data_IF_324255551383
#
_entry.id   IF_324255551383
#
_cell.length_a   1.000
_cell.length_b   1.000
_cell.length_c   1.000
_cell.angle_alpha   90.00
_cell.angle_beta   90.00
_cell.angle_gamma   90.00
#
_symmetry.space_group_name_H-M   'P 1'
#
loop_
_entity.id
_entity.type
_entity.pdbx_description
1 polymer ?
#
# COMPACT_ATOMS: atom_id res chain seq x y z
N UNK A 1 19.37 17.46 16.96
CA UNK A 1 19.74 16.68 15.42
C UNK A 1 18.84 16.13 15.15
N UNK A 2 18.52 14.84 15.93
CA UNK A 2 17.22 13.60 15.46
C UNK A 2 15.91 14.50 15.61
N UNK A 3 15.52 15.22 16.77
CA UNK A 3 14.41 16.20 16.85
C UNK A 3 14.18 17.43 16.06
N UNK A 4 15.11 17.99 15.32
CA UNK A 4 15.09 18.72 14.77
C UNK A 4 15.00 18.28 13.11
N UNK A 5 15.38 16.99 12.71
CA UNK A 5 15.14 16.61 11.28
C UNK A 5 13.60 16.03 11.44
N UNK A 6 13.20 15.56 13.01
CA UNK A 6 11.48 15.27 12.61
C UNK A 6 10.25 16.63 12.70
N UNK A 7 10.70 17.67 13.22
CA UNK A 7 10.13 19.39 13.70
C UNK A 7 10.10 19.49 11.61
N UNK A 8 11.86 19.27 11.26
CA UNK A 8 11.52 19.80 9.35
C UNK A 8 10.54 19.25 8.81
N UNK A 9 10.52 17.57 8.97
CA UNK A 9 9.82 17.05 8.07
C UNK A 9 8.28 16.93 8.57
N UNK A 10 7.98 16.85 9.81
CA UNK A 10 6.81 16.98 10.08
C UNK A 10 5.89 18.25 9.13
N UNK A 11 6.68 19.37 8.76
CA UNK A 11 5.76 20.36 7.77
C UNK A 11 6.43 20.08 6.10
N UNK A 12 7.08 19.33 6.07
CA UNK A 12 7.68 19.15 4.85
C UNK A 12 7.07 18.08 3.78
N UNK A 13 6.59 18.89 2.41
CA UNK A 13 5.90 17.81 1.46
C UNK A 13 7.06 17.56 0.55
N UNK A 14 7.68 16.20 1.11
CA UNK A 14 8.65 16.08 0.01
C UNK A 14 8.57 15.26 -0.96
N UNK A 15 9.18 15.51 -2.19
CA UNK A 15 8.63 15.12 -3.10
C UNK A 15 9.65 13.66 -3.74
N UNK A 16 8.65 12.82 -3.78
CA UNK A 16 9.61 11.39 -3.76
C UNK A 16 10.10 11.32 -5.48
N UNK A 17 8.91 11.39 -6.58
CA UNK A 17 9.20 11.19 -7.60
C UNK A 17 8.17 12.42 -8.63
N UNK A 18 7.62 11.88 -10.03
CA UNK A 18 7.65 13.25 -10.43
C UNK A 18 6.00 13.75 -10.14
N UNK A 19 5.24 12.54 -9.99
CA UNK A 19 4.22 12.62 -9.39
C UNK A 19 3.90 12.20 -8.20
N UNK A 20 4.53 11.79 -7.29
CA UNK A 20 4.73 11.44 -6.14
C UNK A 20 4.97 12.07 -4.81
N UNK A 21 4.15 12.82 -4.07
CA UNK A 21 4.50 13.44 -2.62
C UNK A 21 4.29 12.71 -1.66
N UNK A 22 5.12 12.89 -0.07
CA UNK A 22 5.41 11.89 0.48
C UNK A 22 4.97 13.37 2.07
N UNK A 23 4.22 13.16 2.91
CA UNK A 23 4.13 13.43 4.04
C UNK A 23 3.42 13.05 5.17
N UNK A 24 3.36 13.78 6.05
CA UNK A 24 2.99 13.86 7.74
C UNK A 24 1.32 14.15 7.65
N UNK A 25 0.41 14.03 8.65
CA UNK A 25 -0.95 14.59 8.77
C UNK A 25 -0.71 16.04 8.71
N UNK A 26 0.32 17.08 9.54
CA UNK A 26 -0.03 18.65 9.23
C UNK A 26 0.21 18.81 7.99
N UNK A 27 0.91 18.44 7.42
CA UNK A 27 1.11 18.62 5.53
C UNK A 27 -0.57 18.34 4.93
N UNK A 28 -0.95 16.86 5.58
CA UNK A 28 -2.34 17.14 4.82
C UNK A 28 -3.62 18.50 5.49
N UNK A 29 -3.33 18.71 6.40
CA UNK A 29 -4.06 19.91 7.29
C UNK A 29 -3.55 20.86 6.30
N UNK A 30 -2.84 20.83 5.54
CA UNK A 30 -2.22 22.71 4.64
C UNK A 30 -2.38 22.71 3.38
N UNK A 31 -3.82 23.07 3.15
CA UNK A 31 -4.46 23.69 2.28
C UNK A 31 -3.38 24.00 1.08
N UNK A 32 -2.49 24.88 1.29
CA UNK A 32 -2.02 25.83 0.32
C UNK A 32 -0.56 24.97 0.10
N UNK A 33 -0.09 24.37 1.49
CA UNK A 33 1.25 23.20 0.39
C UNK A 33 0.56 22.15 -0.34
N UNK A 34 -0.27 21.85 -0.26
CA UNK A 34 -1.18 20.33 -1.13
C UNK A 34 -1.43 21.07 -2.64
N UNK A 35 -2.10 22.68 -2.59
CA UNK A 35 -2.16 23.18 -4.26
C UNK A 35 -0.83 24.20 -4.37
N UNK A 36 -0.34 24.47 -3.86
CA UNK A 36 1.13 25.00 -4.09
C UNK A 36 1.90 23.88 -4.94
N UNK A 37 2.06 22.48 -4.02
CA UNK A 37 2.29 21.27 -5.07
C UNK A 37 2.06 20.69 -6.04
N UNK A 38 0.48 21.31 -6.30
CA UNK A 38 -0.49 20.74 -7.69
C UNK A 38 -0.43 19.09 -6.89
N UNK A 39 -0.90 19.25 -6.04
CA UNK A 39 -1.65 17.75 -5.70
C UNK A 39 -3.29 17.92 -6.02
N UNK A 40 -3.43 16.66 -6.62
CA UNK A 40 -4.67 15.97 -7.11
C UNK A 40 -5.67 15.21 -6.27
N UNK A 41 -4.56 14.50 -5.66
CA UNK A 41 -4.95 12.83 -5.21
C UNK A 41 -4.14 12.62 -4.12
N UNK A 42 -4.72 12.42 -3.24
CA UNK A 42 -4.77 12.33 -1.45
C UNK A 42 -4.61 10.44 -1.38
N UNK A 43 -3.60 9.95 -1.12
CA UNK A 43 -3.64 8.71 -0.07
C UNK A 43 -3.23 8.56 1.19
N UNK A 44 -4.88 8.43 1.91
CA UNK A 44 -4.73 8.76 3.19
C UNK A 44 -5.00 7.10 3.93
N UNK A 45 -3.33 7.23 4.49
CA UNK A 45 -3.42 5.45 4.94
C UNK A 45 -3.59 5.72 6.11
N UNK A 46 -4.50 5.86 6.76
CA UNK A 46 -4.84 6.14 8.09
C UNK A 46 -6.37 6.82 8.83
N UNK A 47 -7.33 6.38 8.12
CA UNK A 47 -8.31 6.75 7.91
C UNK A 47 -9.17 7.16 9.21
N UNK A 48 -8.92 6.37 10.58
CA UNK A 48 -9.50 5.98 11.78
C UNK A 48 -8.80 6.95 12.60
N UNK A 49 -7.93 7.86 11.90
CA UNK A 49 -6.97 8.67 12.76
C UNK A 49 -6.97 10.50 11.75
N UNK A 50 -6.36 10.11 10.83
CA UNK A 50 -6.58 11.60 9.96
C UNK A 50 -7.86 11.03 9.12
N UNK A 51 -8.37 12.49 8.92
CA UNK A 51 -9.39 12.58 8.35
C UNK A 51 -9.24 13.20 6.80
N UNK A 52 -10.38 13.18 5.67
CA UNK A 52 -9.69 13.93 4.73
C UNK A 52 -10.58 15.15 4.62
N UNK A 53 -9.13 16.48 4.73
CA UNK A 53 -9.44 17.56 5.15
C UNK A 53 -10.16 18.69 4.07
N UNK A 54 -10.30 18.26 2.87
CA UNK A 54 -10.16 18.68 1.58
C UNK A 54 -11.16 18.03 0.04
N UNK A 55 -12.02 17.09 1.06
CA UNK A 55 -13.01 16.17 -0.29
C UNK A 55 -13.34 17.30 -1.45
N UNK A 56 -13.63 18.44 -1.60
CA UNK A 56 -14.00 19.32 -2.33
C UNK A 56 -12.78 19.64 -3.61
N UNK A 57 -11.84 19.69 -2.89
CA UNK A 57 -10.54 19.97 -3.88
C UNK A 57 -9.56 18.99 -4.20
N UNK A 58 -9.52 18.13 -3.65
CA UNK A 58 -9.26 16.64 -3.94
C UNK A 58 -9.69 15.51 -3.95
N UNK A 59 -9.41 14.46 -5.20
CA UNK A 59 -9.68 12.93 -4.61
C UNK A 59 -9.24 12.26 -3.14
N UNK A 60 -9.76 11.35 -2.56
CA UNK A 60 -9.42 10.74 -1.89
C UNK A 60 -9.24 9.30 -1.71
N UNK A 61 -8.15 8.55 -1.70
CA UNK A 61 -8.17 7.51 -1.45
C UNK A 61 -7.59 6.98 0.16
N UNK A 62 -8.44 6.69 1.03
CA UNK A 62 -8.40 6.62 1.91
C UNK A 62 -8.29 4.59 2.71
N UNK A 63 -7.35 4.32 3.39
CA UNK A 63 -6.90 3.21 3.98
C UNK A 63 -6.88 3.35 5.66
N UNK A 64 -7.47 2.04 6.07
CA UNK A 64 -6.78 1.74 7.44
C UNK A 64 -6.18 1.20 8.16
N UNK A 65 -4.94 1.25 7.87
CA UNK A 65 -3.22 0.84 8.58
C UNK A 65 -3.49 0.89 9.62
N UNK A 66 -2.93 -0.15 10.80
CA UNK A 66 -2.37 -0.14 11.93
C UNK A 66 -0.68 0.38 11.53
N UNK A 67 0.10 0.52 12.61
CA UNK A 67 1.55 0.60 12.08
C UNK A 67 2.07 -0.43 13.04
N UNK A 68 1.39 -1.42 13.00
CA UNK A 68 1.98 -2.57 13.59
C UNK A 68 3.03 -3.38 12.96
N UNK A 69 3.95 -4.73 13.11
CA UNK A 69 4.42 -5.41 12.16
C UNK A 69 3.74 -6.35 11.93
N UNK A 70 2.05 -6.59 12.08
CA UNK A 70 1.44 -7.28 11.97
C UNK A 70 0.24 -7.19 11.35
N UNK A 71 0.43 -5.77 10.72
CA UNK A 71 -1.09 -5.32 9.57
C UNK A 71 -0.12 -5.80 8.27
N UNK A 72 -1.17 -6.40 7.62
CA UNK A 72 -0.84 -7.06 6.18
C UNK A 72 -0.87 -6.01 5.24
N UNK A 73 0.08 -5.69 4.76
CA UNK A 73 -0.36 -4.69 3.34
C UNK A 73 -0.29 -4.84 2.01
N UNK A 74 0.28 -6.67 2.34
CA UNK A 74 0.72 -7.23 0.78
C UNK A 74 -0.49 -7.12 -0.06
N UNK A 75 -1.74 -7.63 0.64
CA UNK A 75 -3.06 -7.76 0.27
C UNK A 75 -3.85 -6.07 -0.69
N UNK A 76 -3.16 -5.18 -0.05
CA UNK A 76 -3.69 -3.94 -0.95
C UNK A 76 -2.87 -3.27 -1.55
N UNK A 77 -1.42 -3.72 -2.15
CA UNK A 77 -0.61 -3.21 -2.89
C UNK A 77 -1.05 -2.44 -4.13
N UNK A 78 -1.91 -3.55 -4.99
CA UNK A 78 -2.27 -3.65 -5.91
C UNK A 78 -2.98 -2.67 -6.26
N UNK A 79 -4.00 -2.58 -5.36
CA UNK A 79 -4.88 -1.08 -5.46
C UNK A 79 -4.11 -0.21 -5.14
N UNK A 80 -3.46 0.44 -4.55
CA UNK A 80 -2.47 1.39 -4.51
C UNK A 80 -1.77 1.56 -5.46
N UNK A 81 -1.23 0.53 -6.26
CA UNK A 81 -0.11 0.82 -7.18
C UNK A 81 -1.26 1.12 -8.44
N UNK A 82 -2.82 0.51 -8.74
CA UNK A 82 -3.52 1.05 -9.80
C UNK A 82 -3.76 2.75 -9.46
N UNK A 83 -4.26 3.05 -8.19
CA UNK A 83 -4.69 4.51 -7.57
C UNK A 83 -3.32 5.52 -8.03
N UNK A 84 -1.93 5.09 -8.08
CA UNK A 84 -0.50 6.18 -8.32
C UNK A 84 -0.62 5.69 -9.75
N UNK A 85 -0.75 4.81 -10.55
CA UNK A 85 -0.82 4.74 -11.97
C UNK A 85 -2.40 5.52 -12.57
N UNK A 86 -3.38 5.63 -11.97
CA UNK A 86 -4.61 6.40 -12.63
C UNK A 86 -3.92 7.88 -12.35
N UNK A 87 -3.81 8.21 -11.25
CA UNK A 87 -3.19 9.48 -11.36
C UNK A 87 -1.51 10.01 -11.82
N UNK A 88 -0.94 9.10 -12.30
CA UNK A 88 0.18 9.58 -13.36
C UNK A 88 -0.54 9.69 -14.62
N UNK A 89 -1.53 8.53 -14.99
CA UNK A 89 -2.05 9.13 -16.47
C UNK A 89 -2.67 10.06 -16.70
N UNK A 90 -3.33 10.59 -15.61
CA UNK A 90 -4.13 11.86 -15.48
C UNK A 90 -3.55 12.67 -15.79
N UNK A 91 -1.81 12.51 -15.72
CA UNK A 91 -0.80 13.79 -15.09
C UNK A 91 -0.91 14.53 -14.27
N UNK A 92 -1.80 13.94 -12.92
CA UNK A 92 -1.74 14.21 -11.73
C UNK A 92 -0.62 13.96 -10.99
N UNK A 93 -1.05 14.42 -9.37
CA UNK A 93 0.24 14.26 -8.39
C UNK A 93 -0.99 13.77 -7.32
N UNK A 94 -0.32 12.72 -6.62
CA UNK A 94 -0.69 11.76 -5.21
C UNK A 94 0.17 12.39 -3.99
N UNK A 95 -0.47 12.75 -3.39
CA UNK A 95 -0.18 13.34 -2.02
C UNK A 95 -0.54 12.10 -0.76
N UNK A 96 0.77 10.87 -0.51
CA UNK A 96 0.63 10.50 0.43
C UNK A 96 0.97 10.28 2.14
N UNK A 97 -0.35 10.12 2.48
CA UNK A 97 0.11 10.83 3.96
C UNK A 97 0.08 9.54 5.19
N UNK A 98 0.78 9.38 6.44
CA UNK A 98 -0.12 8.71 7.50
C UNK A 98 -0.20 10.19 9.03
N UNK A 99 0.10 9.21 10.04
CA UNK A 99 0.51 10.43 10.51
C UNK A 99 1.56 11.32 10.76
N UNK A 100 3.12 10.51 10.60
CA UNK A 100 4.08 11.10 10.45
C UNK A 100 4.70 11.41 9.34
N UNK A 101 4.39 10.76 8.72
CA UNK A 101 5.02 10.26 7.46
C UNK A 101 6.44 9.63 7.60
N UNK A 102 6.25 8.50 8.20
CA UNK A 102 7.80 7.72 8.23
C UNK A 102 7.67 6.19 8.27
N UNK A 103 6.29 5.43 8.32
CA UNK A 103 5.93 3.93 8.21
C UNK A 103 5.39 3.67 6.92
N UNK A 104 3.74 3.51 7.38
CA UNK A 104 2.72 3.29 6.40
C UNK A 104 2.96 3.52 5.04
N UNK A 105 2.36 5.21 5.29
CA UNK A 105 2.70 5.90 3.60
C UNK A 105 4.26 5.53 2.74
N UNK A 106 5.19 5.60 4.06
CA UNK A 106 6.58 5.42 3.17
C UNK A 106 6.57 3.76 2.79
N UNK A 107 6.04 2.60 3.44
CA UNK A 107 5.75 1.51 3.11
C UNK A 107 5.52 0.84 1.60
N UNK A 108 4.08 2.39 1.42
CA UNK A 108 3.27 1.88 0.32
C UNK A 108 4.14 2.75 -0.79
N UNK A 109 4.74 3.80 -0.58
CA UNK A 109 5.44 4.33 -1.89
C UNK A 109 6.63 3.52 -2.58
N UNK A 110 7.35 2.49 -1.43
CA UNK A 110 8.42 2.02 -1.57
C UNK A 110 8.06 0.62 -1.93
N UNK A 111 6.78 0.23 -1.83
CA UNK A 111 6.61 -0.93 -2.50
C UNK A 111 6.06 -0.45 -4.37
N UNK A 112 5.59 0.80 -4.40
CA UNK A 112 5.44 1.38 -5.99
C UNK A 112 6.48 1.46 -6.14
N UNK A 113 7.27 2.13 -6.26
CA UNK A 113 8.99 1.87 -6.44
C UNK A 113 9.50 1.00 -7.26
N UNK A 114 9.66 -0.56 -6.23
CA UNK A 114 9.96 -1.41 -6.51
C UNK A 114 9.19 -2.26 -8.10
N UNK A 115 7.60 -2.01 -7.26
CA UNK A 115 7.04 -2.57 -8.97
C UNK A 115 7.39 -2.08 -9.93
N UNK A 116 7.07 -0.48 -10.06
CA UNK A 116 6.80 0.46 -11.42
C UNK A 116 8.38 0.15 -11.87
N UNK A 117 9.10 0.02 -10.76
CA UNK A 117 10.73 0.54 -12.11
C UNK A 117 11.47 -0.52 -11.96
N UNK A 118 11.39 -1.38 -11.07
CA UNK A 118 12.09 -3.11 -10.50
C UNK A 118 13.03 -2.73 -10.11
N UNK A 119 13.00 -1.84 -8.73
CA UNK A 119 13.69 -1.54 -8.13
C UNK A 119 13.94 -2.75 -7.06
N UNK A 120 15.24 -2.78 -6.59
CA UNK A 120 15.16 -3.70 -5.04
C UNK A 120 15.01 -2.64 -4.34
N UNK A 121 14.53 -3.47 -2.27
CA UNK A 121 13.66 -2.48 -2.03
C UNK A 121 14.90 -1.85 -1.40
N UNK A 122 16.01 -2.23 -1.19
CA UNK A 122 16.90 -1.02 -0.85
C UNK A 122 16.70 0.04 -1.86
N UNK A 123 17.43 0.01 -2.77
CA UNK A 123 17.65 0.92 -3.96
C UNK A 123 16.00 2.16 -3.02
N UNK A 124 14.90 1.11 -4.00
CA UNK A 124 13.84 2.28 -3.64
C UNK A 124 13.48 3.02 -2.10
N UNK A 125 14.02 2.33 -1.18
CA UNK A 125 14.04 2.76 0.12
C UNK A 125 15.25 4.19 0.25
N UNK A 126 16.11 3.47 -0.28
CA UNK A 126 17.03 5.09 -0.56
C UNK A 126 16.71 6.16 -1.04
N UNK A 127 15.73 5.90 -2.39
CA UNK A 127 15.07 7.30 -2.82
C UNK A 127 14.56 7.90 -1.78
N UNK A 128 13.08 7.15 -1.54
CA UNK A 128 12.43 7.33 -0.69
C UNK A 128 13.21 8.50 0.89
N UNK A 129 14.27 7.81 1.30
CA UNK A 129 14.97 8.05 2.25
C UNK A 129 15.79 9.18 2.24
N UNK A 130 16.06 9.37 0.80
CA UNK A 130 16.60 10.76 0.24
C UNK A 130 15.90 11.76 0.22
N UNK A 131 14.95 11.51 -0.20
CA UNK A 131 13.35 12.60 -0.41
C UNK A 131 12.79 13.03 0.64
N UNK A 132 12.79 11.80 2.06
CA UNK A 132 12.43 11.80 3.37
C UNK A 132 13.34 11.33 4.27
N UNK A 133 13.94 12.52 4.84
CA UNK A 133 15.69 11.57 5.82
C UNK A 133 14.84 10.83 6.85
N UNK A 134 13.28 11.18 7.66
CA UNK A 134 13.26 10.50 8.53
C UNK A 134 12.22 9.39 8.21
N UNK A 135 12.29 8.72 7.19
CA UNK A 135 11.67 6.82 6.32
C UNK A 135 12.23 6.13 7.28
N UNK A 136 10.89 5.42 7.52
CA UNK A 136 11.49 4.10 8.66
C UNK A 136 10.59 3.46 8.99
N UNK A 137 9.85 2.71 7.52
CA UNK A 137 8.52 1.57 7.58
C UNK A 137 9.30 0.73 9.17
N UNK A 138 7.89 0.45 9.54
CA UNK A 138 8.15 -0.82 10.15
C UNK A 138 8.76 -1.97 10.35
N UNK A 139 9.36 -2.60 10.77
CA UNK A 139 9.67 -4.32 10.58
C UNK A 139 9.05 -5.48 10.04
N UNK A 140 8.02 -5.18 10.11
CA UNK A 140 7.07 -6.07 9.61
C UNK A 140 6.60 -5.46 7.99
N UNK A 141 6.37 -4.02 7.94
CA UNK A 141 6.18 -3.58 6.39
C UNK A 141 7.27 -3.74 5.92
N UNK A 142 8.58 -3.70 6.08
CA UNK A 142 10.18 -4.05 5.45
C UNK A 142 9.99 -5.55 5.10
N UNK A 143 9.98 -6.82 6.14
CA UNK A 143 10.14 -7.60 5.80
C UNK A 143 8.61 -8.37 4.75
N UNK A 144 7.56 -7.84 4.56
CA UNK A 144 6.66 -8.04 4.28
C UNK A 144 6.80 -7.74 2.36
N UNK A 145 8.02 -6.27 2.22
CA UNK A 145 8.12 -5.88 0.90
C UNK A 145 9.50 -6.57 0.38
N UNK A 146 10.19 -7.30 1.15
CA UNK A 146 11.74 -8.07 1.08
C UNK A 146 10.96 -9.41 0.34
N UNK A 147 9.66 -9.72 1.10
CA UNK A 147 9.40 -11.23 0.31
C UNK A 147 8.47 -10.71 -0.73
N UNK A 148 7.63 -9.60 -1.35
CA UNK A 148 7.03 -9.02 -2.21
C UNK A 148 7.91 -9.66 -3.67
N UNK A 149 9.08 -8.34 -3.05
CA UNK A 149 10.24 -8.96 -4.32
C UNK A 149 10.65 -9.97 -4.26
N UNK A 150 10.87 -10.91 -3.56
CA UNK A 150 10.98 -12.55 -3.83
C UNK A 150 10.16 -13.02 -4.62
N UNK A 151 9.19 -12.39 -4.66
CA UNK A 151 7.96 -13.50 -5.40
C UNK A 151 7.95 -12.35 -6.92
N UNK A 152 8.29 -11.00 -7.19
CA UNK A 152 8.27 -10.62 -8.65
C UNK A 152 9.35 -11.19 -8.96
N UNK A 153 10.87 -11.47 -8.38
CA UNK A 153 11.63 -12.24 -9.15
C UNK A 153 12.26 -13.51 -8.78
N UNK A 154 11.08 -14.26 -8.53
CA UNK A 154 11.10 -15.75 -8.85
C UNK A 154 11.36 -16.02 -10.02
N UNK A 155 12.04 -16.61 -11.07
CA UNK A 155 11.83 -17.02 -12.35
C UNK A 155 10.09 -18.20 -12.20
N UNK A 156 9.71 -18.28 -13.11
CA UNK A 156 8.45 -19.17 -12.65
C UNK A 156 8.73 -20.25 -11.97
N UNK A 157 7.79 -20.33 -11.06
CA UNK A 157 7.78 -21.27 -9.85
C UNK A 157 7.67 -22.79 -10.37
N UNK A 158 8.76 -23.64 -10.26
CA UNK A 158 8.58 -25.04 -10.78
C UNK A 158 8.15 -25.47 -10.79
N UNK A 159 8.05 -26.12 -12.38
CA UNK A 159 6.14 -27.11 -12.62
C UNK A 159 5.64 -27.83 -11.84
N UNK A 160 6.13 -28.03 -10.85
CA UNK A 160 5.65 -28.63 -9.22
C UNK A 160 5.18 -27.47 -8.31
N UNK A 161 4.59 -26.17 -8.75
CA UNK A 161 4.51 -25.44 -7.83
C UNK A 161 3.02 -25.07 -7.12
N UNK A 162 2.76 -25.30 -6.11
CA UNK A 162 1.90 -24.95 -5.09
C UNK A 162 0.73 -24.07 -5.26
N UNK A 163 -0.21 -24.71 -4.90
CA UNK A 163 -1.73 -24.89 -4.93
C UNK A 163 -1.40 -23.18 -4.38
N UNK A 164 -1.89 -22.25 -4.39
CA UNK A 164 -2.59 -20.84 -3.92
C UNK A 164 -3.83 -20.45 -3.32
N UNK A 165 -4.14 -20.08 -2.23
CA UNK A 165 -5.72 -19.81 -2.44
C UNK A 165 -5.85 -18.53 -1.46
N UNK A 166 -6.59 -17.55 -1.66
CA UNK A 166 -6.63 -16.38 -1.16
C UNK A 166 -8.05 -16.21 -0.65
N UNK A 167 -8.41 -15.92 0.60
CA UNK A 167 -10.17 -15.57 0.68
C UNK A 167 -10.19 -14.16 0.55
N UNK A 168 -11.45 -13.32 -0.44
CA UNK A 168 -12.03 -12.42 -0.42
C UNK A 168 -12.60 -12.15 1.18
N UNK A 169 -12.31 -11.18 1.71
CA UNK A 169 -12.61 -10.82 2.73
C UNK A 169 -12.60 -9.11 2.87
N UNK A 170 -13.22 -8.17 3.62
CA UNK A 170 -12.97 -6.54 3.59
C UNK A 170 -11.00 -6.21 4.15
N UNK A 171 -10.58 -5.59 3.57
CA UNK A 171 -9.01 -5.05 4.20
C UNK A 171 -9.07 -4.62 5.46
N UNK A 172 -10.24 -3.78 6.17
CA UNK A 172 -9.77 -3.21 7.32
C UNK A 172 -11.69 -3.84 7.62
N UNK A 173 -12.05 -3.70 9.17
CA UNK A 173 -13.06 -3.55 9.65
C UNK A 173 -14.02 -2.23 9.48
N UNK A 174 -13.35 -0.95 9.40
CA UNK A 174 -13.49 0.06 9.11
C UNK A 174 -14.36 0.34 7.38
N UNK A 175 -13.79 -0.10 6.50
CA UNK A 175 -14.57 -0.80 4.91
C UNK A 175 -14.81 -1.64 4.50
N UNK A 176 -15.96 -2.02 5.40
CA UNK A 176 -16.35 -3.41 4.80
C UNK A 176 -16.17 -3.47 3.40
N UNK A 177 -16.04 -2.79 2.01
CA UNK A 177 -16.96 -3.08 1.04
C UNK A 177 -15.61 -3.09 -0.10
N UNK A 178 -14.25 -2.29 1.29
CA UNK A 178 -12.79 -2.72 0.40
C UNK A 178 -12.46 -3.87 0.31
N UNK A 179 -12.51 -5.00 -0.53
CA UNK A 179 -12.31 -6.77 -0.73
C UNK A 179 -11.08 -6.69 -1.07
N UNK A 180 -10.53 -7.03 -0.18
CA UNK A 180 -9.10 -8.03 -0.74
C UNK A 180 -9.15 -8.94 -0.73
N UNK A 181 -8.14 -10.21 -1.98
CA UNK A 181 -7.49 -10.98 -1.44
C UNK A 181 -6.24 -11.53 -0.26
N UNK A 182 -6.72 -12.05 0.56
CA UNK A 182 -6.23 -12.18 1.92
C UNK A 182 -5.15 -13.77 2.04
N UNK A 183 -4.33 -13.73 1.51
CA UNK A 183 -3.49 -15.31 1.50
C UNK A 183 -3.95 -16.00 2.34
N UNK A 184 -4.02 -17.50 2.23
CA UNK A 184 -4.28 -18.49 3.27
C UNK A 184 -3.18 -19.50 3.92
N UNK A 185 -2.19 -19.51 4.33
CA UNK A 185 -1.17 -19.62 4.56
C UNK A 185 -0.76 -21.27 4.50
N UNK A 186 -1.61 -21.87 4.89
CA UNK A 186 -2.01 -23.64 4.44
C UNK A 186 -3.32 -23.63 3.62
N UNK A 187 -2.92 -23.87 2.54
CA UNK A 187 -4.22 -24.40 1.58
C UNK A 187 -4.66 -25.55 1.50
N UNK A 188 -5.96 -25.73 1.66
CA UNK A 188 -6.52 -27.35 1.71
C UNK A 188 -7.74 -26.82 1.96
N UNK A 189 -8.90 -28.18 1.50
CA UNK A 189 -10.25 -28.36 1.39
C UNK A 189 -10.54 -27.91 2.89
N UNK A 190 -10.28 -28.08 3.31
CA UNK A 190 -10.66 -27.29 5.12
C UNK A 190 -10.50 -26.07 5.50
N UNK A 191 -9.34 -25.26 4.42
CA UNK A 191 -9.82 -23.95 4.98
C UNK A 191 -10.92 -23.03 3.95
N UNK A 192 -11.46 -23.97 3.07
CA UNK A 192 -12.88 -23.35 3.00
C UNK A 192 -13.89 -23.03 3.61
N UNK A 193 -14.97 -22.11 3.71
CA UNK A 193 -15.63 -21.47 4.39
C UNK A 193 -16.70 -21.38 3.68
N UNK A 194 -17.99 -22.14 3.85
CA UNK A 194 -18.97 -21.77 2.74
C UNK A 194 -19.75 -20.04 2.78
N UNK A 195 -19.18 -19.46 4.24
CA UNK A 195 -20.03 -18.00 4.56
C UNK A 195 -18.61 -16.97 3.29
N UNK A 196 -17.68 -17.62 2.82
CA UNK A 196 -16.95 -16.97 2.26
C UNK A 196 -16.19 -17.05 0.57
N UNK A 197 -15.95 -16.22 0.01
CA UNK A 197 -15.53 -16.36 -1.01
C UNK A 197 -13.74 -17.01 -1.11
N UNK A 198 -13.54 -17.40 -1.80
CA UNK A 198 -11.75 -17.80 -2.17
C UNK A 198 -11.31 -18.28 -3.74
N UNK A 199 -10.06 -17.60 -3.94
CA UNK A 199 -9.61 -17.47 -5.34
C UNK A 199 -8.60 -18.99 -4.82
N UNK A 200 -8.97 -19.82 -6.00
CA UNK A 200 -7.81 -21.25 -5.63
C UNK A 200 -7.26 -20.90 -7.17
N UNK A 201 -5.93 -20.99 -6.55
CA UNK A 201 -4.70 -20.92 -8.11
C UNK A 201 -3.66 -21.68 -8.14
N UNK A 202 -4.26 -22.71 -8.89
CA UNK A 202 -3.18 -23.83 -9.15
C UNK A 202 -2.52 -23.65 -10.64
N UNK A 203 -2.00 -23.98 -10.99
CA UNK A 203 -0.70 -24.10 -12.21
C UNK A 203 -1.34 -24.09 -13.57
N UNK A 204 -2.75 -24.33 -13.82
CA UNK A 204 -3.53 -24.88 -14.95
C UNK A 204 -4.77 -23.87 -15.10
N UNK A 205 -5.00 -23.37 -14.11
CA UNK A 205 -6.17 -22.75 -13.89
C UNK A 205 -6.51 -21.26 -12.44
N UNK A 206 -7.41 -20.85 -12.77
CA UNK A 206 -8.15 -19.90 -11.68
C UNK A 206 -9.64 -20.40 -11.16
N UNK A 207 -9.55 -20.47 -9.93
CA UNK A 207 -11.12 -21.02 -9.56
C UNK A 207 -11.60 -19.98 -8.96
N UNK A 208 -12.91 -19.66 -8.59
CA UNK A 208 -14.06 -18.94 -7.81
C UNK A 208 -14.51 -20.13 -6.86
N UNK A 209 -14.65 -20.38 -5.61
CA UNK A 209 -15.18 -20.67 -4.80
C UNK A 209 -15.97 -20.08 -4.29
N UNK A 210 -17.24 -20.22 -4.47
CA UNK A 210 -18.57 -19.33 -3.59
C UNK A 210 -19.53 -20.70 -2.88
N UNK A 211 -18.55 -21.03 -1.93
CA UNK A 211 -19.58 -22.26 -1.42
C UNK A 211 -19.89 -23.66 -2.14
N UNK A 212 -21.16 -24.21 -2.19
CA UNK A 212 -21.75 -25.16 -2.94
C UNK A 212 -21.74 -25.30 -4.25
N UNK A 213 -21.39 -23.96 -4.79
CA UNK A 213 -21.34 -24.06 -6.20
C UNK A 213 -19.71 -23.15 -6.52
N UNK A 214 -18.67 -23.79 -6.69
CA UNK A 214 -17.38 -23.91 -7.78
C UNK A 214 -17.82 -23.86 -8.97
N UNK A 215 -17.45 -22.45 -9.46
CA UNK A 215 -17.49 -22.18 -11.13
C UNK A 215 -16.57 -21.51 -11.65
#
# INVERSE_FOLDING_TARGET
>A
MKRDKFAFFEKECSRVAEHIYLGSDAVARNRETLLANKITHVLNCVGFICKEYFRDDFKYHTLWLQDSPSEDITSILYDVFDYFEEVRELGGRVFVHCCQGVSRSTALVIAYLMWREGRSFEDAFQDVKAARGITNPNMGFACQLLQAQKRVHASPASPNSILRMYRMAPHSPYDALHLVPKTINNPSPTALDSRGAFVVHVPSAIFVWIGRKCE
#
